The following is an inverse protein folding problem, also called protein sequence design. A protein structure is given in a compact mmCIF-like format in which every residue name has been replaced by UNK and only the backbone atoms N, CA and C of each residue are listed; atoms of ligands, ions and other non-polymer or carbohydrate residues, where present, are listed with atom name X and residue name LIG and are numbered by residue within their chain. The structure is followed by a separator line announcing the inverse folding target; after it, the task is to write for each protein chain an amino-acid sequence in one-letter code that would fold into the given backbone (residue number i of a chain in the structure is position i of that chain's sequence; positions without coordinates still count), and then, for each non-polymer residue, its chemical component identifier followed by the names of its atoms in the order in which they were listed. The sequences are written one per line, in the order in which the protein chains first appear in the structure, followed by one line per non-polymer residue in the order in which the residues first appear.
data_IF_222518656147
#
_entry.id   IF_222518656147
#
_cell.length_a   1.000
_cell.length_b   1.000
_cell.length_c   1.000
_cell.angle_alpha   90.00
_cell.angle_beta   90.00
_cell.angle_gamma   90.00
#
_symmetry.space_group_name_H-M   'P 1'
#
loop_
_entity.id
_entity.type
_entity.pdbx_description
1 polymer ?
#
# COMPACT_ATOMS: atom_id res chain seq x y z
N UNK A 1 -8.75 -2.01 16.59
CA UNK A 1 -9.37 -1.01 15.85
C UNK A 1 -10.97 -1.49 15.50
N UNK A 2 -11.03 -2.41 14.57
CA UNK A 2 -12.28 -2.83 14.44
C UNK A 2 -13.50 -2.58 15.99
N UNK A 3 -13.21 -3.10 16.27
CA UNK A 3 -13.80 -2.80 17.97
C UNK A 3 -14.07 -1.40 18.01
N UNK A 4 -12.70 -0.84 18.07
CA UNK A 4 -13.13 0.81 18.83
C UNK A 4 -14.55 1.33 18.31
N UNK A 5 -14.47 0.86 16.41
CA UNK A 5 -15.19 2.08 15.25
C UNK A 5 -16.32 0.88 16.02
N UNK A 6 -16.66 -0.11 16.15
CA UNK A 6 -18.17 -0.19 16.35
C UNK A 6 -18.85 -0.11 18.13
N UNK A 7 -18.11 0.48 18.67
CA UNK A 7 -18.52 0.95 19.34
C UNK A 7 -18.76 -0.32 21.02
N UNK A 8 -18.18 -1.26 20.77
CA UNK A 8 -18.09 -2.67 20.93
C UNK A 8 -16.20 -2.74 21.57
N UNK A 9 -15.44 -1.66 21.94
CA UNK A 9 -14.29 -1.68 22.72
C UNK A 9 -14.33 -1.57 24.40
N UNK A 10 -13.66 -2.49 24.96
CA UNK A 10 -13.58 -2.46 25.99
C UNK A 10 -12.25 -1.37 26.72
N UNK A 11 -11.31 -1.04 25.43
CA UNK A 11 -9.99 -0.02 25.43
C UNK A 11 -10.23 1.35 26.09
N UNK A 12 -9.97 1.74 27.26
CA UNK A 12 -10.32 2.65 28.18
C UNK A 12 -9.90 3.68 27.37
N UNK A 13 -8.61 3.99 26.17
CA UNK A 13 -8.49 4.73 25.39
C UNK A 13 -9.25 4.93 23.99
N UNK A 14 -10.63 4.28 24.27
CA UNK A 14 -11.45 4.59 22.45
C UNK A 14 -12.96 5.01 23.66
N UNK A 15 -12.92 6.18 23.46
CA UNK A 15 -13.84 7.57 23.96
C UNK A 15 -13.80 8.50 23.43
N UNK A 16 -14.30 9.55 24.09
CA UNK A 16 -14.76 11.01 23.50
C UNK A 16 -13.30 11.34 23.11
N UNK A 17 -13.04 12.14 22.18
CA UNK A 17 -12.08 12.64 21.35
C UNK A 17 -11.69 14.43 22.21
N UNK A 18 -12.62 14.45 21.58
CA UNK A 18 -13.07 16.31 21.31
C UNK A 18 -14.69 16.55 21.73
N UNK A 19 -14.60 17.74 22.29
CA UNK A 19 -16.08 18.40 21.95
C UNK A 19 -15.97 19.77 21.78
N UNK A 20 -17.01 20.12 20.56
CA UNK A 20 -17.27 21.56 20.18
C UNK A 20 -18.19 22.07 21.16
N UNK A 21 -17.81 23.48 21.75
CA UNK A 21 -18.62 23.97 22.24
C UNK A 21 -19.12 25.85 21.28
N UNK A 22 -19.91 25.32 20.54
CA UNK A 22 -20.60 26.75 19.96
C UNK A 22 -21.16 27.76 20.68
N UNK A 23 -20.42 28.69 20.89
CA UNK A 23 -21.28 29.62 22.27
C UNK A 23 -21.63 30.93 21.75
N UNK A 24 -21.61 31.34 20.31
CA UNK A 24 -22.18 32.15 19.89
C UNK A 24 -22.05 32.34 17.89
N UNK A 25 -22.95 32.84 17.34
CA UNK A 25 -22.59 33.22 16.06
C UNK A 25 -21.73 33.92 15.47
N UNK A 26 -20.57 33.63 14.39
CA UNK A 26 -19.59 34.48 14.41
C UNK A 26 -20.47 36.11 13.88
N UNK A 27 -19.19 37.50 14.04
CA UNK A 27 -19.37 38.49 14.13
C UNK A 27 -19.74 38.89 12.49
N UNK A 28 -19.14 38.08 11.71
CA UNK A 28 -19.36 37.82 10.18
C UNK A 28 -20.03 36.86 9.59
N UNK A 29 -20.93 37.26 8.90
CA UNK A 29 -21.46 35.89 7.63
C UNK A 29 -20.29 35.02 7.43
N UNK A 30 -19.89 33.40 7.01
CA UNK A 30 -19.48 33.07 7.05
C UNK A 30 -19.29 32.45 5.31
N UNK A 31 -18.79 33.12 4.51
CA UNK A 31 -19.31 33.34 2.96
C UNK A 31 -18.28 32.11 2.03
N UNK A 32 -18.08 30.97 3.14
CA UNK A 32 -17.05 29.91 2.38
C UNK A 32 -17.91 28.88 1.83
N UNK A 33 -17.76 28.20 0.84
CA UNK A 33 -18.50 27.52 -0.11
C UNK A 33 -18.39 25.78 -0.48
N UNK A 34 -18.54 25.07 -0.40
CA UNK A 34 -18.01 23.57 -0.59
C UNK A 34 -18.84 23.22 -1.98
N UNK A 35 -18.03 23.37 -3.15
CA UNK A 35 -18.57 23.12 -4.47
C UNK A 35 -19.01 21.75 -4.73
N UNK A 36 -20.55 21.46 -5.10
CA UNK A 36 -21.12 20.10 -5.52
C UNK A 36 -19.95 19.00 -6.26
N UNK A 37 -19.39 19.65 -6.87
CA UNK A 37 -17.77 18.88 -7.59
C UNK A 37 -16.65 19.45 -7.43
N UNK A 38 -16.09 18.84 -7.01
CA UNK A 38 -14.24 19.09 -6.83
C UNK A 38 -13.80 18.94 -7.93
N UNK A 39 -12.86 17.88 -7.24
CA UNK A 39 -12.14 18.03 -9.14
C UNK A 39 -12.27 16.36 -9.29
N UNK A 40 -12.43 16.32 -10.42
CA UNK A 40 -12.64 15.40 -10.98
C UNK A 40 -11.81 14.32 -10.55
N UNK A 41 -12.12 12.72 -10.23
CA UNK A 41 -10.65 11.36 -10.37
C UNK A 41 -10.32 11.36 -12.22
N UNK A 42 -8.90 11.03 -12.26
CA UNK A 42 -8.23 10.58 -13.64
C UNK A 42 -9.06 9.56 -14.08
N UNK A 43 -9.49 9.50 -15.51
CA UNK A 43 -10.26 8.78 -16.42
C UNK A 43 -9.19 7.98 -16.58
N UNK A 44 -9.47 6.55 -16.75
CA UNK A 44 -8.29 5.69 -16.97
C UNK A 44 -8.56 4.59 -17.41
N UNK A 45 -10.06 4.56 -18.02
CA UNK A 45 -10.62 3.23 -19.02
C UNK A 45 -10.17 3.47 -20.29
N UNK A 46 -9.30 4.74 -20.97
CA UNK A 46 -8.12 4.29 -22.00
C UNK A 46 -7.14 3.59 -22.00
N UNK A 47 -6.80 3.58 -20.64
CA UNK A 47 -5.14 2.55 -20.49
C UNK A 47 -5.59 1.27 -20.63
N UNK A 48 -4.78 0.41 -20.92
CA UNK A 48 -5.12 -1.07 -21.05
C UNK A 48 -4.35 -1.29 -20.21
N UNK A 49 -5.09 -2.32 -19.35
CA UNK A 49 -4.57 -3.59 -17.94
C UNK A 49 -3.33 -4.18 -18.17
N UNK A 50 -2.62 -3.78 -18.17
CA UNK A 50 -0.62 -4.45 -18.60
C UNK A 50 -1.16 -5.96 -17.85
N UNK A 51 -1.35 -5.58 -16.08
CA UNK A 51 -1.26 -7.13 -15.67
C UNK A 51 -2.47 -7.10 -14.63
N UNK A 52 -2.85 -7.75 -13.83
CA UNK A 52 -3.59 -8.05 -12.65
C UNK A 52 -2.41 -8.37 -11.59
N UNK A 53 -2.54 -8.59 -10.19
CA UNK A 53 -1.40 -8.67 -9.13
C UNK A 53 -2.33 -9.27 -7.95
N UNK A 54 -2.15 -9.79 -7.32
CA UNK A 54 -2.45 -9.94 -5.87
C UNK A 54 -1.34 -10.55 -4.64
N UNK A 55 -2.01 -9.49 -3.53
CA UNK A 55 -1.02 -9.51 -2.55
C UNK A 55 -1.48 -9.76 -1.33
N UNK A 56 -0.86 -10.83 -0.39
CA UNK A 56 -2.03 -11.26 0.42
C UNK A 56 -1.12 -11.18 1.45
N UNK A 57 -1.79 -10.66 2.82
CA UNK A 57 -0.96 -9.44 3.95
C UNK A 57 -1.34 -10.96 5.13
N UNK A 58 -0.45 -11.18 5.50
CA UNK A 58 -0.88 -12.09 6.35
C UNK A 58 0.44 -12.21 7.57
N UNK A 59 0.55 -13.24 8.30
CA UNK A 59 1.09 -13.50 9.55
C UNK A 59 1.93 -15.01 8.70
N UNK A 60 3.01 -15.58 9.92
CA UNK A 60 3.60 -16.73 9.79
C UNK A 60 4.29 -16.73 8.50
N UNK A 61 4.93 -15.49 8.43
CA UNK A 61 5.93 -15.50 7.26
C UNK A 61 7.18 -16.00 7.16
N UNK A 62 7.85 -16.44 6.26
CA UNK A 62 8.90 -17.55 6.30
C UNK A 62 10.11 -16.38 5.59
N UNK A 63 11.41 -16.81 6.27
CA UNK A 63 12.57 -15.77 5.52
C UNK A 63 13.16 -16.75 4.40
N UNK A 64 13.38 -16.21 3.53
CA UNK A 64 14.30 -17.25 2.54
C UNK A 64 15.52 -17.02 2.16
N UNK A 65 15.59 -15.46 2.24
CA UNK A 65 17.20 -15.04 2.30
C UNK A 65 18.07 -14.87 3.80
N UNK A 66 19.38 -14.82 3.52
CA UNK A 66 20.47 -14.65 4.80
C UNK A 66 21.17 -13.51 4.63
N UNK A 67 20.98 -12.43 3.53
CA UNK A 67 21.53 -11.25 3.61
C UNK A 67 21.63 -10.40 5.32
N UNK A 68 22.71 -10.05 6.28
CA UNK A 68 22.23 -9.49 7.13
C UNK A 68 21.78 -7.64 7.34
N UNK A 69 22.20 -7.28 5.90
CA UNK A 69 21.37 -5.59 5.66
C UNK A 69 20.36 -5.62 5.45
N UNK A 70 19.51 -6.57 4.60
CA UNK A 70 18.62 -6.54 3.49
C UNK A 70 17.60 -7.21 4.18
N UNK A 71 17.50 -8.56 4.61
CA UNK A 71 17.05 -9.61 5.53
C UNK A 71 16.10 -9.32 6.83
N UNK A 72 14.78 -9.26 7.06
CA UNK A 72 14.28 -8.96 8.63
C UNK A 72 13.91 -10.62 8.78
N UNK A 73 13.68 -10.64 9.78
CA UNK A 73 13.22 -11.89 10.53
C UNK A 73 12.08 -11.48 10.89
N UNK A 74 10.66 -11.44 10.90
CA UNK A 74 9.32 -11.34 11.96
C UNK A 74 8.03 -12.15 11.29
N UNK A 75 6.71 -12.40 12.36
CA UNK A 75 5.89 -13.11 12.08
C UNK A 75 4.80 -12.25 10.89
N UNK A 76 5.13 -11.25 10.17
CA UNK A 76 4.30 -10.69 9.89
C UNK A 76 5.06 -10.99 8.41
N UNK A 77 4.02 -11.24 7.12
CA UNK A 77 4.79 -10.82 5.95
C UNK A 77 4.00 -10.41 4.86
N UNK A 78 4.01 -11.04 3.20
CA UNK A 78 3.58 -10.84 2.27
C UNK A 78 3.42 -12.13 1.22
N UNK A 79 2.52 -12.53 0.56
CA UNK A 79 2.98 -13.25 -0.05
C UNK A 79 2.19 -12.76 -1.76
N UNK A 80 2.74 -12.80 -2.80
CA UNK A 80 2.39 -12.23 -4.28
C UNK A 80 1.87 -13.69 -4.96
N UNK A 81 0.88 -13.44 -5.84
CA UNK A 81 0.03 -14.28 -6.61
C UNK A 81 -0.09 -15.44 -6.06
N UNK A 82 -0.23 -16.02 -5.06
CA UNK A 82 -0.68 -17.14 -4.30
C UNK A 82 0.69 -17.89 -3.75
N UNK A 83 2.10 -17.21 -4.26
CA UNK A 83 2.93 -17.94 -3.53
C UNK A 83 2.75 -17.79 -1.61
N UNK A 84 4.17 -18.39 -1.77
CA UNK A 84 4.25 -18.22 0.28
C UNK A 84 4.14 -16.65 0.48
N UNK A 85 3.97 -16.56 1.77
CA UNK A 85 4.19 -15.24 2.89
C UNK A 85 5.29 -15.56 3.29
N UNK A 86 6.25 -14.32 2.61
CA UNK A 86 7.69 -13.96 2.79
C UNK A 86 7.77 -12.20 3.99
N UNK A 87 8.46 -12.55 4.72
CA UNK A 87 9.41 -11.46 5.27
C UNK A 87 10.04 -10.93 4.76
N UNK A 88 10.01 -9.36 5.46
CA UNK A 88 10.68 -8.33 4.32
C UNK A 88 12.45 -8.75 4.05
N UNK A 89 12.52 -8.35 3.02
CA UNK A 89 13.66 -8.55 2.09
C UNK A 89 13.93 -7.40 1.46
N UNK A 90 15.36 -6.00 1.37
CA UNK A 90 14.94 -4.89 1.03
C UNK A 90 15.87 -5.24 -0.12
N UNK A 91 16.33 -6.20 -0.56
CA UNK A 91 16.55 -6.44 -2.07
C UNK A 91 15.77 -7.19 -2.74
N UNK A 92 14.69 -7.53 -2.10
CA UNK A 92 14.00 -8.60 -3.02
C UNK A 92 13.11 -7.73 -3.46
N UNK A 93 12.70 -7.87 -5.23
CA UNK A 93 11.88 -7.59 -6.00
C UNK A 93 10.72 -8.35 -6.26
N UNK A 94 9.25 -7.63 -5.74
CA UNK A 94 8.04 -8.39 -5.78
C UNK A 94 7.11 -8.02 -7.10
N UNK A 95 7.34 -6.98 -7.08
CA UNK A 95 6.85 -6.49 -8.45
C UNK A 95 7.41 -5.53 -9.00
N UNK A 96 7.63 -5.57 -10.62
CA UNK A 96 8.14 -4.62 -11.50
C UNK A 96 7.14 -4.10 -12.82
N UNK A 97 6.18 -2.69 -12.37
CA UNK A 97 5.16 -2.61 -13.24
C UNK A 97 6.13 -1.98 -13.97
N UNK A 98 5.73 -2.00 -15.83
CA UNK A 98 6.36 -0.76 -16.28
C UNK A 98 5.83 0.15 -16.48
N UNK A 99 6.69 1.42 -17.05
CA UNK A 99 6.38 2.70 -17.32
C UNK A 99 5.24 2.78 -18.04
N UNK A 100 4.11 4.17 -17.57
CA UNK A 100 3.25 4.21 -18.84
C UNK A 100 2.37 3.15 -18.40
N UNK A 101 2.09 1.99 -18.19
CA UNK A 101 1.43 1.03 -17.68
C UNK A 101 0.08 0.96 -16.76
N UNK A 102 -1.20 0.17 -16.76
CA UNK A 102 -1.66 0.44 -15.93
C UNK A 102 -1.65 -1.04 -15.27
N UNK A 103 -1.86 -1.03 -13.84
CA UNK A 103 -2.16 -2.74 -13.21
C UNK A 103 -3.15 -2.31 -11.87
N UNK A 104 -3.88 -3.39 -11.85
CA UNK A 104 -4.90 -3.84 -11.05
C UNK A 104 -4.54 -4.75 -10.22
N UNK A 105 -4.40 -3.97 -8.81
CA UNK A 105 -3.88 -5.06 -7.32
C UNK A 105 -4.74 -5.54 -6.45
N UNK A 106 -5.36 -6.93 -6.48
CA UNK A 106 -5.90 -6.69 -5.39
C UNK A 106 -5.10 -7.07 -4.08
N UNK A 107 -5.47 -6.50 -3.14
CA UNK A 107 -4.75 -6.27 -1.80
C UNK A 107 -5.87 -7.27 -0.63
N UNK A 108 -5.24 -8.26 -0.11
CA UNK A 108 -6.11 -9.21 1.01
C UNK A 108 -5.61 -9.28 2.32
N UNK A 109 -6.32 -8.51 3.05
CA UNK A 109 -6.22 -8.88 4.39
C UNK A 109 -6.04 -10.52 4.82
N UNK A 110 -5.25 -11.18 5.79
CA UNK A 110 -5.56 -12.41 5.75
C UNK A 110 -5.95 -12.21 7.53
N UNK A 111 -6.33 -13.01 8.37
CA UNK A 111 -6.11 -13.10 10.18
C UNK A 111 -7.14 -12.76 10.24
N UNK A 112 -7.19 -11.85 11.35
CA UNK A 112 -8.28 -11.31 12.76
C UNK A 112 -7.76 -9.82 12.76
N UNK A 113 -6.69 -9.31 11.66
CA UNK A 113 -6.03 -7.81 11.90
C UNK A 113 -7.05 -7.24 10.96
N UNK A 114 -6.72 -5.60 11.57
CA UNK A 114 -6.81 -4.53 10.19
C UNK A 114 -5.23 -4.36 9.89
N UNK A 115 -4.68 -4.21 8.46
CA UNK A 115 -4.11 -3.74 7.57
C UNK A 115 -4.15 -2.47 6.68
N UNK A 116 -3.97 -1.17 7.19
CA UNK A 116 -3.99 -0.17 6.45
C UNK A 116 -2.15 -0.31 5.50
N UNK A 117 -2.62 -0.92 3.88
CA UNK A 117 -2.11 -1.28 2.89
C UNK A 117 -1.10 0.37 2.01
N UNK A 118 -0.53 0.64 2.80
CA UNK A 118 0.69 1.78 2.06
C UNK A 118 1.79 1.22 0.99
N UNK A 119 0.99 1.82 -0.36
CA UNK A 119 1.83 2.09 -1.45
C UNK A 119 2.50 3.13 -1.78
N UNK A 120 4.08 2.95 -2.06
CA UNK A 120 4.91 4.26 -1.83
C UNK A 120 4.71 4.92 -3.78
N UNK A 121 4.53 6.02 -3.80
CA UNK A 121 4.69 6.83 -5.04
C UNK A 121 3.57 6.95 -5.85
N UNK A 122 3.12 5.89 -6.22
CA UNK A 122 1.57 6.20 -7.18
C UNK A 122 0.28 6.38 -5.90
N UNK A 123 -0.74 6.90 -6.04
CA UNK A 123 -2.01 6.77 -6.05
C UNK A 123 -3.16 6.10 -6.77
N UNK A 124 -3.37 4.96 -6.12
CA UNK A 124 -4.43 4.33 -7.16
C UNK A 124 -5.97 4.36 -6.55
N UNK A 125 -7.13 4.15 -7.52
CA UNK A 125 -8.39 4.29 -7.25
C UNK A 125 -9.04 3.20 -6.97
N UNK A 126 -10.07 2.62 -5.58
CA UNK A 126 -10.52 1.78 -5.15
C UNK A 126 -11.68 1.41 -6.15
N UNK A 127 -11.33 -0.01 -6.76
CA UNK A 127 -12.76 -0.29 -8.00
C UNK A 127 -13.28 -1.40 -7.20
N UNK A 128 -13.33 -1.91 -6.19
CA UNK A 128 -14.02 -3.12 -5.20
C UNK A 128 -13.48 -3.15 -3.89
N UNK A 129 -14.42 -3.65 -3.10
CA UNK A 129 -14.42 -4.17 -1.89
C UNK A 129 -14.70 -5.51 -1.43
N UNK A 130 -14.31 -6.50 -1.08
CA UNK A 130 -14.63 -7.78 -0.84
C UNK A 130 -15.61 -8.05 -2.18
N UNK A 131 -14.80 -7.96 -3.49
CA UNK A 131 -15.40 -8.34 -4.85
C UNK A 131 -16.33 -7.44 -5.17
N UNK A 132 -16.78 -6.47 -4.12
CA UNK A 132 -18.22 -5.83 -5.07
C UNK A 132 -17.60 -3.73 -5.26
N UNK A 133 -17.93 -3.37 -6.08
CA UNK A 133 -18.03 -1.77 -6.31
C UNK A 133 -18.89 -0.96 -5.24
N UNK A 134 -20.20 -1.51 -5.32
CA UNK A 134 -20.92 -0.89 -4.33
C UNK A 134 -20.82 -1.04 -2.76
N UNK A 135 -19.71 -1.54 -2.72
CA UNK A 135 -19.00 -1.69 -1.59
C UNK A 135 -18.00 -1.10 -0.99
N UNK A 136 -17.72 0.05 -2.05
CA UNK A 136 -16.54 1.47 -2.03
C UNK A 136 -17.25 2.26 -1.54
N UNK A 137 -16.94 3.19 -0.34
CA UNK A 137 -17.90 4.15 0.51
C UNK A 137 -17.47 4.95 -0.57
N UNK A 138 -18.21 6.59 -0.01
CA UNK A 138 -17.91 7.31 -0.86
C UNK A 138 -16.79 7.65 -0.42
N UNK A 139 -15.69 8.54 0.96
CA UNK A 139 -15.11 9.08 0.67
C UNK A 139 -13.97 8.14 0.44
N UNK A 140 -13.79 6.97 -0.10
CA UNK A 140 -12.47 6.55 -0.75
C UNK A 140 -12.87 6.24 -2.38
N UNK A 141 -13.57 6.53 -2.56
CA UNK A 141 -14.12 6.51 -4.18
C UNK A 141 -12.77 8.01 -5.09
N UNK A 142 -12.31 8.80 -4.19
CA UNK A 142 -11.24 9.46 -4.62
C UNK A 142 -9.29 8.96 -4.87
N UNK A 143 -8.55 9.14 -5.27
CA UNK A 143 -7.21 8.45 -5.16
C UNK A 143 -6.73 8.55 -3.76
N UNK A 144 -6.03 7.59 -3.44
CA UNK A 144 -5.41 6.92 -2.23
C UNK A 144 -4.32 6.57 -2.73
N UNK A 145 -3.17 6.39 -1.17
CA UNK A 145 -2.11 5.54 -1.52
C UNK A 145 -2.18 4.82 -0.20
N UNK A 146 -3.03 4.39 0.96
CA UNK A 146 -3.66 4.15 2.10
C UNK A 146 -4.46 3.22 2.35
N UNK A 147 -4.71 2.28 1.81
CA UNK A 147 -5.90 1.08 1.72
C UNK A 147 -5.98 0.24 2.94
N UNK A 148 -7.75 0.52 3.98
CA UNK A 148 -7.81 0.03 5.19
C UNK A 148 -8.27 -1.60 5.00
N UNK A 149 -7.33 -2.36 4.97
CA UNK A 149 -8.35 -3.78 4.73
C UNK A 149 -8.50 -4.21 6.32
N UNK A 150 -9.63 -4.43 5.96
CA UNK A 150 -10.38 -5.59 7.57
C UNK A 150 -9.89 -6.71 7.51
N UNK A 151 -10.40 -7.59 8.25
CA UNK A 151 -10.26 -8.46 8.78
C UNK A 151 -10.93 -9.40 7.73
N UNK A 152 -10.00 -10.80 7.19
CA UNK A 152 -10.25 -11.71 5.64
C UNK A 152 -11.02 -10.39 4.58
N UNK A 153 -10.75 -9.22 4.76
CA UNK A 153 -11.52 -8.83 3.60
C UNK A 153 -10.11 -7.87 2.23
N UNK A 154 -10.79 -7.86 0.81
CA UNK A 154 -10.41 -7.89 0.23
C UNK A 154 -10.61 -6.41 -0.14
N UNK A 155 -9.38 -6.13 -0.67
CA UNK A 155 -10.02 -4.31 -1.99
C UNK A 155 -9.28 -4.40 -3.23
N UNK A 156 -9.73 -4.35 -4.23
CA UNK A 156 -8.96 -4.06 -5.92
C UNK A 156 -8.95 -2.76 -6.27
N UNK A 157 -7.84 -2.44 -6.51
CA UNK A 157 -7.62 -0.99 -6.73
C UNK A 157 -6.71 -1.13 -8.31
N UNK A 158 -6.81 0.23 -9.05
CA UNK A 158 -5.94 0.37 -10.00
C UNK A 158 -5.15 1.37 -10.13
N UNK A 159 -4.17 1.09 -10.11
CA UNK A 159 -2.86 2.87 -10.24
C UNK A 159 -1.97 2.24 -12.29
N UNK A 160 -1.84 3.78 -12.18
CA UNK A 160 -1.05 3.76 -13.84
C UNK A 160 0.20 4.56 -13.62
N UNK A 161 1.49 3.32 -13.40
CA UNK A 161 2.70 3.84 -13.11
C UNK A 161 3.70 4.57 -14.81
N UNK A 162 3.49 6.14 -13.83
CA UNK A 162 3.84 7.14 -15.57
C UNK A 162 4.55 8.03 -14.78
N UNK A 163 4.94 8.64 -13.85
CA UNK A 163 5.48 9.58 -13.19
C UNK A 163 7.43 9.63 -13.23
N UNK A 164 7.75 8.42 -12.57
CA UNK A 164 8.88 8.80 -12.52
C UNK A 164 9.20 6.59 -12.42
N UNK A 165 10.76 6.75 -12.60
CA UNK A 165 11.46 5.26 -12.52
C UNK A 165 11.84 4.82 -11.04
N UNK A 166 11.92 4.01 -10.67
CA UNK A 166 12.60 3.96 -9.08
C UNK A 166 12.13 2.47 -8.44
N UNK A 167 12.98 2.13 -7.04
CA UNK A 167 12.94 1.01 -6.33
C UNK A 167 11.90 2.22 -5.04
N UNK A 168 10.68 1.29 -4.91
CA UNK A 168 9.39 1.92 -4.19
C UNK A 168 9.14 0.72 -2.86
N UNK A 169 8.21 1.07 -2.02
CA UNK A 169 7.94 0.19 -0.81
C UNK A 169 6.32 0.49 -1.19
N UNK A 170 6.10 -1.44 -0.77
CA UNK A 170 4.59 -1.46 -0.03
C UNK A 170 4.82 -2.10 1.25
N UNK A 171 3.79 -1.52 2.68
CA UNK A 171 3.70 -2.05 3.69
C UNK A 171 2.32 -2.04 4.04
N UNK A 172 2.42 -2.80 5.37
CA UNK A 172 1.05 -2.07 6.45
C UNK A 172 1.82 -0.94 7.11
N UNK A 173 1.13 -0.11 7.27
CA UNK A 173 1.34 1.08 7.77
C UNK A 173 0.70 0.66 9.49
N UNK A 174 0.53 -0.06 10.00
CA UNK A 174 0.56 -1.13 11.62
C UNK A 174 2.21 -1.22 11.61
N UNK A 175 3.03 -0.13 12.47
CA UNK A 175 4.12 0.39 12.75
C UNK A 175 4.82 -1.37 13.18
N UNK A 176 4.30 -1.84 13.99
CA UNK A 176 4.27 -3.35 15.18
C UNK A 176 4.79 -4.34 13.87
N UNK A 177 3.60 -4.56 12.85
CA UNK A 177 3.29 -5.32 11.63
C UNK A 177 4.88 -4.71 10.41
N UNK A 178 4.49 -4.01 10.59
CA UNK A 178 5.49 -3.21 9.50
C UNK A 178 7.20 -3.60 10.07
N UNK A 179 7.56 -3.55 11.11
CA UNK A 179 8.96 -3.75 11.83
C UNK A 179 9.12 -5.54 11.83
N UNK A 180 8.00 -5.76 11.47
CA UNK A 180 8.37 -7.80 11.94
C UNK A 180 7.77 -8.11 11.68
N UNK A 181 7.41 -8.32 9.78
CA UNK A 181 8.36 -7.29 9.07
C UNK A 181 7.57 -7.43 7.85
N UNK A 182 6.32 -7.21 7.57
CA UNK A 182 5.10 -6.86 6.65
C UNK A 182 5.27 -6.02 5.72
N UNK A 183 6.20 -5.88 4.98
CA UNK A 183 6.74 -4.58 3.76
C UNK A 183 7.94 -5.43 2.51
N UNK A 184 7.10 -4.71 1.43
CA UNK A 184 7.96 -5.52 0.16
C UNK A 184 8.40 -4.60 -0.37
N UNK A 185 9.55 -4.67 -1.63
CA UNK A 185 10.21 -3.57 -2.36
C UNK A 185 9.08 -3.93 -4.32
N UNK A 186 9.18 -2.63 -4.55
CA UNK A 186 8.57 -3.00 -6.00
C UNK A 186 9.30 -2.12 -6.87
N UNK A 187 9.02 -2.09 -7.92
CA UNK A 187 10.22 -0.97 -9.07
C UNK A 187 8.94 -0.61 -9.82
N UNK A 188 9.12 0.61 -10.57
CA UNK A 188 9.17 0.91 -12.54
C UNK A 188 10.44 1.16 -12.94
N UNK A 189 10.13 0.96 -13.84
CA UNK A 189 11.67 1.11 -15.01
C UNK A 189 11.34 2.36 -15.52
N UNK A 190 12.02 2.80 -16.24
CA UNK A 190 12.05 3.93 -16.90
C UNK A 190 11.92 4.45 -18.11
N UNK A 191 10.73 3.70 -18.94
CA UNK A 191 10.25 4.06 -20.06
C UNK A 191 11.11 3.36 -21.44
N UNK A 192 12.15 2.48 -21.05
CA UNK A 192 12.81 2.19 -22.10
C UNK A 192 14.36 2.96 -22.24
N UNK A 193 14.49 4.09 -21.65
CA UNK A 193 15.93 4.92 -21.17
C UNK A 193 16.62 3.65 -20.13
N UNK A 194 18.08 3.83 -20.56
CA UNK A 194 18.94 2.67 -19.49
C UNK A 194 18.84 2.44 -18.25
N UNK A 195 17.92 1.40 -17.82
CA UNK A 195 17.43 1.65 -16.38
C UNK A 195 18.17 -0.22 -16.37
N UNK A 196 18.50 -0.47 -14.97
CA UNK A 196 19.50 -1.52 -14.54
C UNK A 196 17.37 -2.60 -14.12
N UNK A 197 17.43 -3.42 -14.47
CA UNK A 197 16.31 -4.56 -14.72
C UNK A 197 16.85 -6.01 -13.75
N UNK A 198 16.74 -6.18 -12.20
CA UNK A 198 16.64 -5.13 -11.45
C UNK A 198 17.35 -3.98 -10.83
N UNK A 199 16.80 -2.48 -10.49
CA UNK A 199 17.85 -1.96 -9.71
C UNK A 199 19.06 -2.53 -8.62
N UNK A 200 19.89 -1.71 -8.60
CA UNK A 200 20.82 -2.39 -7.21
C UNK A 200 20.03 -1.75 -6.00
N UNK A 201 19.80 -2.64 -4.95
CA UNK A 201 19.64 -2.14 -3.63
C UNK A 201 20.31 -1.20 -2.57
N UNK A 202 19.91 -0.04 -2.54
CA UNK A 202 20.81 0.91 -1.92
C UNK A 202 20.50 0.79 -0.50
N UNK A 203 22.13 0.48 0.23
CA UNK A 203 22.43 0.71 1.09
C UNK A 203 23.36 1.77 2.08
N UNK A 204 22.15 2.24 2.92
CA UNK A 204 22.64 3.78 3.70
C UNK A 204 23.91 3.36 4.70
N UNK A 205 24.58 3.68 4.88
CA UNK A 205 25.82 3.87 5.64
C UNK A 205 25.94 5.51 6.16
N UNK A 206 26.94 5.19 7.28
CA UNK A 206 27.43 7.00 8.05
C UNK A 206 28.26 7.81 6.92
N UNK A 207 28.96 6.82 5.61
CA UNK A 207 29.68 7.73 4.96
C UNK A 207 28.57 7.62 3.56
N UNK A 208 27.62 7.74 3.37
CA UNK A 208 26.71 7.98 1.97
C UNK A 208 25.90 6.14 1.75
N UNK A 209 25.85 6.23 0.43
CA UNK A 209 24.92 4.97 0.03
C UNK A 209 25.94 4.24 -0.48
N UNK A 210 25.75 2.27 -0.19
CA UNK A 210 26.34 1.90 -1.60
C UNK A 210 25.40 1.10 -2.18
N UNK A 211 25.87 0.14 -3.09
CA UNK A 211 24.54 -0.47 -4.23
C UNK A 211 25.29 -1.90 -3.93
N UNK A 212 23.97 -2.46 -3.90
CA UNK A 212 24.09 -4.21 -3.75
C UNK A 212 23.26 -4.85 -4.88
N UNK A 213 23.62 -6.10 -5.19
CA UNK A 213 22.65 -6.34 -6.47
C UNK A 213 21.78 -7.17 -5.61
N UNK A 214 20.50 -7.15 -6.18
CA UNK A 214 19.03 -7.76 -5.65
C UNK A 214 19.37 -9.27 -4.66
N UNK A 215 18.86 -9.60 -4.13
CA UNK A 215 19.07 -10.51 -3.16
C UNK A 215 18.48 -11.93 -3.81
N UNK A 216 16.90 -11.23 -4.31
CA UNK A 216 16.07 -12.12 -4.73
C UNK A 216 14.99 -11.23 -5.87
N UNK A 217 14.39 -12.08 -7.25
CA UNK A 217 13.48 -11.38 -7.96
C UNK A 217 12.48 -12.32 -7.93
N UNK A 218 11.40 -12.37 -7.24
CA UNK A 218 10.33 -12.91 -7.15
C UNK A 218 9.49 -13.69 -9.29
N UNK A 219 9.66 -14.83 -9.35
CA UNK A 219 8.86 -14.89 -10.07
C UNK A 219 8.10 -14.26 -11.18
N UNK A 220 7.21 -13.55 -10.11
CA UNK A 220 5.76 -12.81 -10.29
C UNK A 220 6.05 -11.58 -10.58
N UNK A 221 7.44 -11.09 -10.09
CA UNK A 221 7.87 -9.95 -10.03
C UNK A 221 7.10 -9.04 -11.81
N UNK A 222 8.42 -9.70 -12.53
CA UNK A 222 8.32 -9.28 -13.88
C UNK A 222 7.56 -9.46 -14.69
#
# INVERSE_FOLDING_TARGET
MAQALGGASLDPCVGRMLEFRVVRNPATPDVSRVADTLIPNPDLSSIPVARERFFDFDRDAIQTTSDPVTSFRGPWGIATDGGTTLAADYGRVSAAPRFGTREIWTLKGGGGWDHPIHIHFEEGQVLARNGSAANVPAWERGRKDVYRLRPAGTITITMQFRDWGGMFMEHCHNTVHEDNAMLLRWEIDDSGAPFLRPLPTPIPTPQGVTFEPPTDVLPTAL
#
